data_IF_007470052706
#
_entry.id   IF_007470052706
#
_cell.length_a   1.000
_cell.length_b   1.000
_cell.length_c   1.000
_cell.angle_alpha   90.00
_cell.angle_beta   90.00
_cell.angle_gamma   90.00
#
_symmetry.space_group_name_H-M   'P 1'
#
loop_
_entity.id
_entity.type
_entity.pdbx_description
1 polymer ?
#
# COMPACT_ATOMS: atom_id res chain seq x y z
N UNK A 1 40.10 1.53 -5.38
CA UNK A 1 39.02 2.23 -5.80
C UNK A 1 38.08 1.72 -5.22
N UNK A 2 37.34 2.42 -4.24
CA UNK A 2 36.28 1.47 -3.39
C UNK A 2 34.77 1.82 -3.95
N UNK A 3 33.85 0.88 -5.13
CA UNK A 3 32.71 1.24 -5.60
C UNK A 3 31.66 1.64 -4.66
N UNK A 4 31.14 2.64 -5.06
CA UNK A 4 29.87 3.45 -4.72
C UNK A 4 29.02 2.98 -4.86
N UNK A 5 28.29 2.66 -3.96
CA UNK A 5 27.26 1.72 -3.63
C UNK A 5 26.07 2.54 -3.68
N UNK A 6 25.81 2.54 -4.96
CA UNK A 6 24.55 3.35 -5.71
C UNK A 6 23.29 2.96 -4.97
N UNK A 7 22.77 3.79 -3.94
CA UNK A 7 20.87 3.27 -3.59
C UNK A 7 20.41 4.35 -4.64
N UNK A 8 19.64 4.31 -5.52
CA UNK A 8 18.51 4.97 -6.03
C UNK A 8 17.12 4.54 -5.50
N UNK A 9 16.81 5.73 -4.31
CA UNK A 9 15.65 5.40 -3.98
C UNK A 9 14.32 6.90 -4.28
N UNK A 10 13.03 5.95 -5.39
CA UNK A 10 12.14 6.39 -5.70
C UNK A 10 11.31 6.08 -4.66
N UNK A 11 11.68 7.78 -4.12
CA UNK A 11 10.27 7.96 -2.84
C UNK A 11 9.27 8.76 -3.92
N UNK A 12 7.83 8.56 -3.95
CA UNK A 12 6.80 8.84 -3.99
C UNK A 12 5.80 7.43 -3.81
N UNK A 13 4.27 8.10 -3.73
CA UNK A 13 3.84 9.16 -3.22
C UNK A 13 2.82 8.92 -2.02
N UNK A 14 2.80 9.88 -1.23
CA UNK A 14 1.51 9.75 0.06
C UNK A 14 -0.04 9.96 -0.76
N UNK A 15 -0.45 8.76 -0.77
CA UNK A 15 -1.69 8.32 -1.18
C UNK A 15 -2.92 8.69 0.03
N UNK A 16 -3.62 10.14 -0.63
CA UNK A 16 -4.40 10.92 -0.07
C UNK A 16 -5.80 9.95 -0.19
N UNK A 17 -6.18 9.63 0.80
CA UNK A 17 -7.76 9.67 0.50
C UNK A 17 -8.73 10.09 1.28
N UNK A 18 -9.80 10.86 0.72
CA UNK A 18 -10.40 11.96 1.70
C UNK A 18 -11.25 11.33 3.20
N UNK A 19 -10.71 11.12 4.04
CA UNK A 19 -11.32 10.37 5.64
C UNK A 19 -10.88 10.55 6.68
N UNK A 20 -11.26 10.43 8.16
CA UNK A 20 -10.64 10.51 9.09
C UNK A 20 -9.79 9.51 8.57
N UNK A 21 -8.14 10.08 9.21
CA UNK A 21 -7.02 9.48 9.75
C UNK A 21 -7.67 7.82 10.78
N UNK A 22 -6.92 7.15 10.87
CA UNK A 22 -6.89 6.24 12.14
C UNK A 22 -6.75 6.58 12.96
N UNK A 23 -6.91 6.04 14.37
CA UNK A 23 -6.38 6.71 15.92
C UNK A 23 -5.31 6.65 15.78
N UNK A 24 -4.48 5.34 15.65
CA UNK A 24 -2.76 4.97 16.02
C UNK A 24 -2.39 5.01 14.80
N UNK A 25 -2.79 6.20 13.50
CA UNK A 25 -2.36 5.97 12.63
C UNK A 25 -2.10 4.76 11.51
N UNK A 26 -1.70 4.84 9.93
CA UNK A 26 -2.16 3.56 9.87
C UNK A 26 -0.54 2.65 9.95
N UNK A 27 -1.16 1.30 10.75
CA UNK A 27 0.05 -0.17 11.15
C UNK A 27 -0.48 -0.90 9.59
N UNK A 28 0.56 -1.63 9.60
CA UNK A 28 0.55 -3.18 9.26
C UNK A 28 0.32 -4.33 9.84
N UNK A 29 -1.35 -5.08 10.53
CA UNK A 29 -1.40 -5.69 11.40
C UNK A 29 -1.31 -7.18 10.37
N UNK A 30 -0.14 -7.78 10.85
CA UNK A 30 0.04 -9.23 9.98
C UNK A 30 -1.04 -9.51 10.02
N UNK A 31 -1.27 -11.03 8.83
CA UNK A 31 -2.13 -11.70 8.36
C UNK A 31 -1.66 -13.32 9.90
N UNK A 32 -3.02 -13.19 10.44
CA UNK A 32 -2.99 -14.60 11.44
C UNK A 32 -3.69 -15.55 11.29
N UNK A 33 -4.16 -15.40 10.12
CA UNK A 33 -5.24 -16.11 9.48
C UNK A 33 -6.80 -15.67 9.69
N UNK A 34 -7.56 -14.71 10.05
CA UNK A 34 -8.11 -13.67 9.96
C UNK A 34 -8.81 -12.82 8.64
N UNK A 35 -7.86 -13.30 7.58
CA UNK A 35 -8.33 -13.07 6.28
C UNK A 35 -8.18 -14.06 5.25
N UNK A 36 -8.31 -14.26 4.04
CA UNK A 36 -7.79 -15.05 3.53
C UNK A 36 -5.93 -14.71 2.97
N UNK A 37 -5.75 -16.13 2.49
CA UNK A 37 -3.57 -16.04 2.41
C UNK A 37 -3.27 -15.41 1.51
N UNK A 38 -3.88 -14.96 0.86
CA UNK A 38 -3.00 -14.04 -0.62
C UNK A 38 -2.69 -12.58 0.58
N UNK A 39 -3.48 -12.36 1.47
CA UNK A 39 -3.20 -11.34 2.25
C UNK A 39 -1.93 -11.33 3.24
N UNK A 40 -0.92 -10.66 3.58
CA UNK A 40 0.51 -10.99 4.23
C UNK A 40 -0.38 -9.91 5.36
N UNK A 41 -0.35 -8.61 5.22
CA UNK A 41 -0.83 -7.42 6.30
C UNK A 41 -2.05 -6.71 5.62
N UNK A 42 -2.81 -6.15 6.54
CA UNK A 42 -3.97 -5.14 6.80
C UNK A 42 -3.56 -4.28 7.36
N UNK A 43 -3.72 -2.75 6.92
CA UNK A 43 -3.96 -1.43 7.36
C UNK A 43 -5.36 -0.26 7.06
N UNK A 44 -5.23 0.05 8.34
CA UNK A 44 -6.55 1.12 8.23
C UNK A 44 -6.07 2.46 7.27
N UNK A 45 -6.97 2.93 6.07
CA UNK A 45 -6.70 3.67 5.52
C UNK A 45 -7.82 4.62 5.17
N UNK A 46 -7.78 6.29 5.32
CA UNK A 46 -8.87 6.94 4.99
C UNK A 46 -10.07 6.15 4.17
N UNK A 47 -11.25 6.27 4.71
CA UNK A 47 -12.15 5.51 3.73
C UNK A 47 -12.02 4.14 3.82
N UNK A 48 -11.15 3.30 3.71
CA UNK A 48 -11.04 1.68 3.85
C UNK A 48 -9.85 1.04 4.23
N UNK A 49 -9.76 -0.27 3.53
CA UNK A 49 -8.98 -0.98 4.05
C UNK A 49 -7.62 -1.06 3.21
N UNK A 50 -6.51 -1.23 3.28
CA UNK A 50 -5.28 -1.56 2.41
C UNK A 50 -4.94 -2.88 2.93
N UNK A 51 -4.88 -4.15 2.13
CA UNK A 51 -4.25 -5.05 1.86
C UNK A 51 -2.98 -5.25 1.00
N UNK A 52 -1.56 -5.79 2.11
CA UNK A 52 -0.65 -5.96 1.33
C UNK A 52 -0.53 -7.57 0.73
N UNK A 53 -0.13 -7.75 -0.15
CA UNK A 53 0.05 -8.64 -0.73
C UNK A 53 1.06 -9.60 -1.27
N UNK A 54 2.04 -10.76 -1.88
CA UNK A 54 3.16 -10.89 -2.42
C UNK A 54 3.61 -10.05 -3.45
N UNK A 55 2.78 -9.53 -4.18
CA UNK A 55 3.41 -8.64 -5.22
C UNK A 55 2.56 -7.44 -5.62
N UNK A 56 1.95 -6.73 -4.54
CA UNK A 56 1.31 -5.93 -4.49
C UNK A 56 0.00 -5.66 -3.91
N UNK A 57 -0.43 -4.71 -3.45
CA UNK A 57 -1.70 -4.04 -2.60
C UNK A 57 -3.11 -4.06 -3.40
N UNK A 58 -4.21 -4.08 -2.41
CA UNK A 58 -5.46 -3.93 -3.24
C UNK A 58 -5.84 -2.90 -1.53
N UNK A 59 -6.37 -1.66 -2.82
CA UNK A 59 -7.46 -0.98 -1.74
C UNK A 59 -8.78 -1.22 -2.07
N UNK A 60 -9.46 -1.29 -0.57
CA UNK A 60 -10.91 -1.58 0.02
C UNK A 60 -11.71 -0.56 0.19
N UNK A 61 -12.19 0.07 -0.79
CA UNK A 61 -13.07 1.48 0.08
C UNK A 61 -14.59 1.38 0.20
N UNK A 62 -15.09 2.55 1.06
CA UNK A 62 -16.78 2.10 1.38
C UNK A 62 -16.91 3.60 1.23
N UNK A 63 -18.39 3.39 1.11
CA UNK A 63 -18.94 5.01 1.49
C UNK A 63 -19.16 4.52 2.69
N UNK A 64 -18.40 6.34 3.47
CA UNK A 64 -18.46 6.63 4.51
C UNK A 64 -20.03 6.81 4.89
N UNK A 65 -20.96 7.73 3.85
CA UNK A 65 -22.41 8.30 4.20
C UNK A 65 -23.03 6.94 4.33
N UNK A 66 -23.01 5.85 3.98
CA UNK A 66 -23.64 4.79 3.97
C UNK A 66 -23.65 3.86 5.33
N UNK A 67 -21.99 3.73 6.15
CA UNK A 67 -21.99 3.47 7.36
C UNK A 67 -22.44 4.65 8.23
N UNK A 68 -22.17 5.52 8.13
CA UNK A 68 -22.92 6.48 9.20
C UNK A 68 -24.14 6.42 9.56
N UNK A 69 -25.18 6.27 8.52
CA UNK A 69 -26.52 5.37 8.13
C UNK A 69 -27.01 4.55 9.39
N UNK A 70 -25.97 3.67 8.93
CA UNK A 70 -25.78 2.17 9.89
C UNK A 70 -25.72 2.50 11.49
N UNK A 71 -24.45 3.35 11.96
CA UNK A 71 -24.05 3.99 13.51
C UNK A 71 -25.05 4.22 13.80
N UNK A 72 -25.57 5.11 12.86
CA UNK A 72 -26.93 6.50 13.94
C UNK A 72 -28.42 5.58 13.98
N UNK A 73 -28.36 4.17 13.37
CA UNK A 73 -29.25 3.60 13.71
C UNK A 73 -30.34 3.83 12.58
N UNK A 74 -30.54 4.81 11.72
CA UNK A 74 -30.97 4.66 10.93
C UNK A 74 -31.90 3.71 9.56
N UNK A 75 -30.48 3.49 9.05
CA UNK A 75 -30.33 1.84 8.53
C UNK A 75 -30.00 0.83 9.53
N UNK A 76 -31.13 -0.35 9.48
CA UNK A 76 -31.32 -1.67 10.01
C UNK A 76 -29.33 -2.40 9.38
N UNK A 77 -28.53 -2.78 10.10
CA UNK A 77 -27.62 -3.48 9.80
C UNK A 77 -27.98 -4.79 9.39
N UNK A 78 -28.88 -5.04 9.10
CA UNK A 78 -29.53 -6.47 8.19
C UNK A 78 -30.13 -5.95 6.67
N UNK A 79 -30.00 -4.98 6.56
CA UNK A 79 -30.51 -4.49 5.37
C UNK A 79 -29.76 -3.66 4.73
N UNK A 80 -28.58 -3.34 5.59
CA UNK A 80 -27.52 -2.26 5.52
C UNK A 80 -26.73 -2.57 4.11
N UNK A 81 -26.92 -2.02 2.57
CA UNK A 81 -26.14 -2.12 1.28
C UNK A 81 -25.12 -0.91 1.54
N UNK A 82 -23.90 -1.31 1.89
CA UNK A 82 -22.75 -0.39 2.08
C UNK A 82 -21.81 -0.60 0.75
N UNK A 83 -21.75 0.23 0.11
CA UNK A 83 -21.24 0.39 -1.79
C UNK A 83 -19.71 0.60 -1.30
N UNK A 84 -18.97 -0.36 -2.29
CA UNK A 84 -17.50 -0.79 -1.86
C UNK A 84 -17.10 -1.05 -2.73
N UNK A 85 -15.82 -0.52 -3.12
CA UNK A 85 -14.73 -0.68 -4.55
C UNK A 85 -13.72 -0.41 -3.78
N UNK A 86 -13.29 -1.56 -4.88
CA UNK A 86 -11.56 -2.02 -4.43
C UNK A 86 -10.78 -2.09 -5.94
N UNK A 87 -9.34 -1.35 -5.49
CA UNK A 87 -8.30 -1.15 -6.38
C UNK A 87 -7.45 -1.97 -6.13
N UNK A 88 -6.91 -2.67 -6.79
CA UNK A 88 -5.53 -3.70 -6.89
C UNK A 88 -4.42 -3.26 -8.12
N UNK A 89 -3.48 -2.79 -6.85
CA UNK A 89 -2.14 -2.69 -7.95
C UNK A 89 -0.93 -3.92 -7.46
N UNK A 90 -0.49 -4.10 -8.53
CA UNK A 90 -0.07 -5.01 -9.00
C UNK A 90 1.41 -4.79 -10.13
N UNK A 91 2.79 -5.41 -9.05
CA UNK A 91 3.75 -4.96 -9.91
C UNK A 91 4.33 -6.07 -10.50
N UNK A 92 4.12 -5.90 -11.61
CA UNK A 92 4.10 -6.54 -13.61
C UNK A 92 5.50 -7.59 -13.44
N UNK A 93 5.29 -8.51 -13.19
CA UNK A 93 6.97 -9.41 -13.02
C UNK A 93 7.44 -9.63 -11.97
N UNK A 94 7.15 -9.38 -10.67
CA UNK A 94 7.70 -9.47 -9.80
C UNK A 94 7.16 -10.97 -9.04
N UNK A 95 8.33 -11.26 -8.57
CA UNK A 95 7.91 -12.92 -7.76
C UNK A 95 8.55 -12.82 -6.43
N UNK A 96 8.63 -11.75 -5.93
CA UNK A 96 9.08 -12.02 -4.36
C UNK A 96 8.28 -13.00 -3.45
N UNK A 97 9.04 -13.62 -2.92
CA UNK A 97 8.21 -14.43 -1.37
C UNK A 97 8.41 -14.18 -0.14
N UNK A 98 9.22 -13.10 -0.28
CA UNK A 98 10.10 -12.50 0.88
C UNK A 98 9.57 -11.31 1.40
N UNK A 99 8.20 -11.10 1.88
CA UNK A 99 7.36 -10.17 2.24
C UNK A 99 7.65 -10.16 3.82
N UNK A 100 7.99 -9.31 4.73
CA UNK A 100 8.13 -8.96 6.33
C UNK A 100 8.28 -7.90 6.79
N UNK A 101 8.00 -7.67 8.21
CA UNK A 101 7.73 -6.96 9.06
C UNK A 101 9.62 -5.98 8.62
N UNK A 102 9.97 -4.77 8.56
CA UNK A 102 10.71 -3.84 8.33
C UNK A 102 10.87 -2.74 9.53
N UNK A 103 9.81 -2.90 10.22
CA UNK A 103 10.07 -2.09 11.71
C UNK A 103 9.88 -3.28 12.58
N UNK A 104 10.40 -2.62 14.38
CA UNK A 104 9.61 -3.20 15.40
C UNK A 104 8.84 -3.39 15.39
N UNK A 105 7.77 -4.21 16.39
CA UNK A 105 6.72 -4.52 16.62
C UNK A 105 6.34 -3.02 17.47
N UNK A 106 4.83 -2.51 16.99
CA UNK A 106 3.85 -1.50 18.22
C UNK A 106 3.72 -2.22 19.32
N UNK A 107 4.05 -1.35 20.21
CA UNK A 107 3.50 -1.78 21.79
C UNK A 107 2.16 -2.25 21.94
N UNK A 108 1.53 -2.15 21.16
CA UNK A 108 -0.43 -2.56 21.26
C UNK A 108 -0.16 -3.90 19.95
N UNK A 109 -1.21 -4.04 20.19
CA UNK A 109 -1.76 -5.49 19.60
C UNK A 109 -3.11 -5.48 19.44
N UNK A 110 -3.65 -6.44 18.41
CA UNK A 110 -5.11 -6.09 17.74
C UNK A 110 -5.53 -7.54 18.35
N UNK A 111 -6.74 -7.69 18.84
CA UNK A 111 -7.40 -9.35 18.96
C UNK A 111 -8.75 -9.50 18.30
N UNK A 112 -8.72 -10.37 17.15
CA UNK A 112 -9.86 -10.80 16.39
C UNK A 112 -10.57 -11.78 16.56
N UNK A 113 -11.97 -11.40 16.89
CA UNK A 113 -13.00 -12.48 17.34
C UNK A 113 -14.12 -12.46 16.35
N UNK A 114 -13.70 -13.08 15.22
CA UNK A 114 -14.21 -12.98 13.87
C UNK A 114 -15.19 -14.35 14.15
N UNK A 115 -16.57 -14.32 14.04
CA UNK A 115 -17.58 -15.37 14.11
C UNK A 115 -17.66 -15.91 15.14
N UNK A 116 -18.26 -17.10 15.32
CA UNK A 116 -18.96 -17.72 16.54
C UNK A 116 -17.68 -19.13 16.74
N UNK A 117 -16.93 -19.24 16.20
CA UNK A 117 -15.85 -20.02 16.90
C UNK A 117 -14.63 -19.47 17.24
N UNK A 118 -14.86 -20.08 18.63
CA UNK A 118 -13.44 -19.38 19.19
C UNK A 118 -11.67 -20.01 18.39
N UNK A 119 -12.01 -21.30 18.13
CA UNK A 119 -10.73 -21.67 17.62
C UNK A 119 -10.31 -21.28 16.29
N UNK A 120 -11.38 -20.16 16.12
CA UNK A 120 -10.81 -19.12 14.79
C UNK A 120 -10.47 -18.02 15.74
N UNK A 121 -10.39 -17.63 16.17
CA UNK A 121 -9.67 -16.58 17.59
C UNK A 121 -8.74 -16.05 17.13
N UNK A 122 -8.01 -14.62 17.16
CA UNK A 122 -6.37 -14.35 16.98
C UNK A 122 -6.33 -13.51 17.82
N UNK A 123 -5.71 -13.74 18.93
CA UNK A 123 -5.50 -12.99 20.04
C UNK A 123 -3.96 -12.33 19.88
N UNK A 124 -3.34 -10.82 20.43
CA UNK A 124 -2.26 -10.63 20.35
C UNK A 124 -1.37 -10.72 19.50
N UNK A 125 -2.27 -10.34 17.74
CA UNK A 125 -1.73 -9.86 16.64
C UNK A 125 -1.15 -8.77 16.48
N UNK A 126 0.22 -8.66 15.71
CA UNK A 126 1.45 -7.92 16.40
C UNK A 126 1.08 -6.83 14.55
N UNK A 127 1.22 -5.36 14.78
CA UNK A 127 1.15 -4.46 14.10
C UNK A 127 2.55 -4.00 13.83
N UNK A 128 2.54 -2.95 12.60
CA UNK A 128 4.10 -2.63 12.03
C UNK A 128 4.26 -1.20 11.72
N UNK A 129 4.89 -0.32 11.75
CA UNK A 129 4.94 0.52 10.80
C UNK A 129 5.96 0.53 9.52
N UNK A 130 5.94 -0.35 9.10
CA UNK A 130 6.95 -0.55 7.87
C UNK A 130 6.97 -2.43 7.67
N UNK A 131 7.05 -2.50 6.19
CA UNK A 131 6.62 -3.90 5.72
C UNK A 131 8.17 -3.86 4.19
N UNK A 132 9.44 -5.05 4.53
CA UNK A 132 10.04 -4.67 3.36
C UNK A 132 9.47 -5.95 2.36
N UNK A 133 9.80 -5.92 1.46
CA UNK A 133 9.58 -7.08 -0.19
C UNK A 133 10.78 -6.84 -0.43
N UNK A 134 11.31 -7.95 -0.09
CA UNK A 134 12.96 -8.23 -0.65
C UNK A 134 13.12 -8.90 -2.03
N UNK A 135 13.93 -8.41 -2.75
CA UNK A 135 13.96 -8.48 -3.93
C UNK A 135 12.49 -9.01 -4.94
N UNK A 136 11.39 -7.92 -4.69
CA UNK A 136 10.55 -7.40 -5.69
C UNK A 136 10.72 -7.88 -7.07
N UNK A 137 12.08 -6.85 -7.61
CA UNK A 137 12.38 -7.70 -8.81
C UNK A 137 13.98 -7.79 -8.64
N UNK A 138 14.60 -8.55 -9.23
CA UNK A 138 16.59 -8.69 -9.48
C UNK A 138 17.21 -7.35 -8.77
N UNK A 139 17.58 -7.47 -7.57
CA UNK A 139 17.94 -6.23 -7.42
C UNK A 139 17.25 -5.27 -6.64
N UNK A 140 16.28 -4.88 -6.69
CA UNK A 140 15.26 -4.00 -6.30
C UNK A 140 14.72 -4.50 -5.35
N UNK A 141 14.44 -4.02 -4.14
CA UNK A 141 13.75 -4.44 -2.74
C UNK A 141 12.57 -3.40 -2.92
N UNK A 142 11.25 -3.38 -2.87
CA UNK A 142 10.36 -2.39 -2.00
C UNK A 142 10.36 -2.45 -0.33
N UNK A 143 10.44 -0.86 0.02
CA UNK A 143 9.89 -0.87 1.17
C UNK A 143 8.57 0.15 1.90
N UNK A 144 7.99 -0.61 2.00
CA UNK A 144 6.19 0.38 2.27
C UNK A 144 6.25 0.72 3.69
N UNK A 145 5.77 1.37 3.88
CA UNK A 145 5.79 2.28 5.45
C UNK A 145 4.89 3.10 5.33
N UNK A 146 4.54 3.65 6.98
CA UNK A 146 3.55 4.64 7.03
C UNK A 146 3.95 5.79 7.45
N UNK A 147 3.50 7.30 6.67
CA UNK A 147 4.21 8.55 7.22
C UNK A 147 2.83 9.31 6.75
N UNK A 148 2.83 10.26 8.31
CA UNK A 148 1.84 10.89 8.52
C UNK A 148 0.36 10.47 8.28
N UNK A 149 0.09 8.92 8.94
CA UNK A 149 -1.21 8.33 8.71
C UNK A 149 -1.88 7.47 7.32
N UNK A 150 -0.75 8.02 6.12
CA UNK A 150 -0.60 7.48 5.07
C UNK A 150 0.48 6.74 4.41
N UNK A 151 -0.08 5.56 3.54
CA UNK A 151 0.93 4.17 2.80
C UNK A 151 1.93 5.49 1.77
N UNK A 152 2.96 5.31 2.19
CA UNK A 152 4.10 5.59 1.66
C UNK A 152 4.77 4.48 1.27
N UNK A 153 5.48 3.96 -0.16
CA UNK A 153 6.76 3.18 -0.44
C UNK A 153 8.01 3.93 -1.19
N UNK A 154 8.81 2.77 -0.64
CA UNK A 154 10.53 3.25 -1.51
C UNK A 154 10.83 2.30 -2.54
N UNK A 155 11.07 2.63 -3.14
CA UNK A 155 11.89 1.45 -4.31
C UNK A 155 12.93 1.70 -3.87
N UNK A 156 14.36 0.38 -3.61
CA UNK A 156 15.43 0.60 -3.07
C UNK A 156 15.91 -0.12 -4.50
N UNK A 157 16.67 0.71 -5.52
CA UNK A 157 17.51 -0.13 -6.47
C UNK A 157 18.74 -0.31 -6.16
N UNK A 158 19.56 -1.63 -6.13
CA UNK A 158 20.97 -1.79 -6.21
C UNK A 158 21.67 -1.90 -7.49
N UNK A 159 22.88 -0.94 -7.39
CA UNK A 159 23.65 -1.02 -8.54
C UNK A 159 23.45 -2.18 -9.10
N UNK A 160 23.22 -1.58 -10.70
CA UNK A 160 23.28 -2.47 -12.21
C UNK A 160 21.78 -3.44 -12.22
N UNK A 161 21.11 -3.21 -11.32
CA UNK A 161 19.28 -3.58 -11.02
C UNK A 161 18.50 -2.80 -12.36
N UNK A 162 17.85 -3.67 -13.02
CA UNK A 162 17.39 -2.68 -14.48
C UNK A 162 15.68 -2.39 -13.52
N UNK A 163 15.98 -1.11 -13.96
CA UNK A 163 14.07 -0.34 -13.32
C UNK A 163 13.69 -0.21 -14.44
N UNK A 164 13.65 -0.66 -15.85
CA UNK A 164 12.46 -0.84 -16.63
C UNK A 164 11.61 -2.21 -15.97
N UNK A 165 11.81 -2.91 -15.11
CA UNK A 165 11.12 -4.10 -14.91
C UNK A 165 9.98 -3.15 -14.02
N UNK A 166 10.67 -1.70 -13.28
CA UNK A 166 9.31 -1.46 -12.41
C UNK A 166 8.32 -1.05 -12.84
N UNK A 167 7.16 -1.84 -13.13
CA UNK A 167 5.49 -1.66 -13.89
C UNK A 167 4.06 -1.94 -13.07
N UNK A 168 3.64 -1.17 -12.83
CA UNK A 168 2.40 -1.59 -12.09
C UNK A 168 1.29 -1.40 -12.86
N UNK A 169 0.56 -2.36 -12.91
CA UNK A 169 -0.92 -2.61 -13.38
C UNK A 169 -1.89 -2.53 -11.90
N UNK A 170 -3.18 -1.67 -12.69
CA UNK A 170 -4.02 -1.04 -11.27
C UNK A 170 -5.45 -2.12 -12.67
N UNK A 171 -6.31 -2.50 -11.41
CA UNK A 171 -7.20 -3.66 -11.46
C UNK A 171 -8.32 -2.95 -10.88
N UNK A 172 -9.57 -2.63 -11.37
CA UNK A 172 -10.77 -2.39 -10.17
C UNK A 172 -10.87 -1.19 -11.07
N UNK A 173 -10.40 -0.21 -11.10
CA UNK A 173 -10.29 1.59 -11.41
C UNK A 173 -11.10 1.38 -12.52
N UNK A 174 -11.75 2.88 -12.07
CA UNK A 174 -12.76 3.27 -13.07
C UNK A 174 -12.53 3.82 -14.04
N UNK A 175 -10.98 4.42 -14.05
CA UNK A 175 -10.38 5.63 -14.54
C UNK A 175 -8.74 5.40 -14.24
N UNK A 176 -7.99 5.94 -15.17
CA UNK A 176 -6.67 5.91 -14.81
C UNK A 176 -6.04 7.05 -15.71
N UNK A 177 -5.61 7.78 -15.13
CA UNK A 177 -4.50 8.97 -16.04
C UNK A 177 -3.08 9.66 -15.21
N UNK A 178 -2.85 10.21 -16.10
CA UNK A 178 -1.33 11.24 -15.57
C UNK A 178 -1.91 12.58 -15.88
N UNK A 179 -1.69 13.30 -14.75
CA UNK A 179 -2.27 14.92 -14.26
C UNK A 179 -1.04 15.81 -13.52
N UNK A 180 -0.58 16.48 -14.26
CA UNK A 180 0.41 17.54 -13.45
C UNK A 180 1.56 16.31 -13.04
N UNK A 181 1.99 15.46 -13.51
CA UNK A 181 2.73 14.45 -13.28
C UNK A 181 2.49 13.22 -12.08
N UNK A 182 1.30 13.38 -11.51
CA UNK A 182 0.77 12.95 -10.71
C UNK A 182 -0.44 11.55 -11.54
N UNK A 183 -0.45 10.56 -10.94
CA UNK A 183 -0.73 9.17 -11.11
C UNK A 183 -2.09 9.53 -10.50
N UNK A 184 -3.23 9.14 -11.19
CA UNK A 184 -4.66 9.73 -10.91
C UNK A 184 -5.18 8.29 -10.86
N UNK A 185 -6.03 7.43 -9.87
CA UNK A 185 -6.85 6.50 -10.16
C UNK A 185 -7.72 6.67 -9.36
N UNK A 186 -8.96 6.67 -10.25
CA UNK A 186 -10.45 6.61 -10.00
C UNK A 186 -11.24 5.59 -9.56
N UNK A 187 -12.00 5.74 -8.93
CA UNK A 187 -12.46 4.75 -8.13
C UNK A 187 -14.43 5.64 -8.19
N UNK A 188 -15.57 4.58 -8.11
CA UNK A 188 -16.85 5.11 -7.87
C UNK A 188 -17.22 5.57 -6.35
N UNK A 189 -15.93 5.84 -5.70
CA UNK A 189 -15.81 6.07 -3.93
C UNK A 189 -15.29 7.45 -3.53
N UNK A 190 -13.50 7.16 -3.94
CA UNK A 190 -12.70 7.80 -3.65
C UNK A 190 -12.10 8.00 -4.95
N UNK A 191 -11.23 9.25 -4.94
CA UNK A 191 -10.21 9.35 -5.91
C UNK A 191 -8.67 9.29 -5.36
N UNK A 192 -8.33 8.37 -5.96
CA UNK A 192 -6.41 7.98 -5.13
C UNK A 192 -5.21 9.04 -6.13
N UNK A 193 -4.81 9.08 -5.23
CA UNK A 193 -3.92 10.46 -5.50
C UNK A 193 -2.13 9.90 -5.48
N UNK A 194 -1.33 9.41 -6.29
CA UNK A 194 -0.02 9.38 -6.60
C UNK A 194 0.71 10.28 -6.75
N UNK A 195 1.62 11.36 -6.11
CA UNK A 195 2.45 12.23 -6.00
C UNK A 195 2.88 12.10 -7.49
N UNK A 196 3.68 13.19 -8.24
CA UNK A 196 4.90 13.05 -9.30
C UNK A 196 6.18 12.16 -8.36
N UNK A 197 6.73 11.26 -9.32
CA UNK A 197 7.57 10.75 -8.38
C UNK A 197 9.42 11.19 -8.42
N UNK A 198 10.05 11.14 -7.85
CA UNK A 198 11.17 11.39 -6.95
C UNK A 198 11.84 10.26 -6.46
N UNK A 199 13.49 10.42 -7.71
CA UNK A 199 14.37 9.43 -7.76
C UNK A 199 15.70 10.48 -7.28
N UNK A 200 16.50 9.57 -6.68
CA UNK A 200 17.92 10.09 -6.17
C UNK A 200 19.17 9.00 -6.48
N UNK A 201 20.51 9.27 -6.44
CA UNK A 201 21.31 8.46 -5.75
C UNK A 201 21.69 9.34 -4.49
N UNK A 202 22.53 8.55 -4.00
CA UNK A 202 23.46 8.79 -2.89
C UNK A 202 24.85 8.82 -3.24
N UNK A 203 25.68 9.66 -3.57
CA UNK A 203 27.09 10.19 -4.10
C UNK A 203 27.85 10.56 -2.73
N UNK A 204 28.64 10.26 -2.19
CA UNK A 204 29.46 10.67 -1.50
C UNK A 204 28.70 11.23 -0.40
N UNK A 205 27.85 10.48 0.13
CA UNK A 205 26.73 10.99 1.01
C UNK A 205 25.99 12.14 0.71
N UNK A 206 25.65 12.16 -0.12
CA UNK A 206 24.47 13.73 -1.34
C UNK A 206 24.09 13.22 -1.84
N UNK A 207 22.51 13.71 -1.50
CA UNK A 207 21.53 13.40 -2.68
C UNK A 207 21.70 13.83 -3.73
N UNK A 208 21.96 13.39 -5.53
CA UNK A 208 21.78 13.56 -6.54
C UNK A 208 20.42 13.02 -7.32
N UNK A 209 19.50 14.19 -7.40
CA UNK A 209 18.25 14.02 -7.82
C UNK A 209 18.63 13.37 -9.55
N UNK A 210 17.57 12.63 -9.79
CA UNK A 210 17.64 11.78 -10.98
C UNK A 210 16.22 12.18 -11.81
N UNK A 211 16.14 12.33 -12.66
CA UNK A 211 14.69 12.94 -13.37
C UNK A 211 13.93 11.83 -13.64
N UNK A 212 12.43 11.89 -13.42
CA UNK A 212 11.54 10.77 -13.04
C UNK A 212 10.74 11.36 -13.18
N UNK A 213 9.71 10.24 -13.85
CA UNK A 213 7.82 10.61 -14.15
C UNK A 213 7.42 9.28 -14.53
N UNK A 214 6.05 9.18 -14.25
CA UNK A 214 4.77 8.33 -14.31
C UNK A 214 4.70 8.28 -15.86
N UNK A 215 4.85 7.29 -16.20
CA UNK A 215 4.41 6.99 -18.36
C UNK A 215 3.32 5.72 -18.05
N UNK A 216 2.23 5.78 -18.43
CA UNK A 216 0.88 5.22 -18.48
C UNK A 216 1.06 4.70 -19.98
N UNK A 217 1.18 3.43 -19.98
CA UNK A 217 1.26 3.03 -21.39
C UNK A 217 -0.30 1.51 -21.54
N UNK A 218 -1.17 1.46 -22.27
CA UNK A 218 -1.98 0.38 -21.90
C UNK A 218 -2.07 -0.30 -20.65
N UNK A 219 -2.92 0.79 -20.18
CA UNK A 219 -3.02 0.40 -18.40
C UNK A 219 -1.98 0.01 -17.45
N UNK A 220 -0.66 0.04 -18.17
CA UNK A 220 0.24 -0.47 -17.09
C UNK A 220 0.93 0.73 -17.16
N UNK A 221 1.16 1.77 -15.54
CA UNK A 221 2.54 2.63 -15.51
C UNK A 221 3.54 2.27 -15.15
N UNK A 222 4.49 2.98 -15.44
CA UNK A 222 6.26 2.39 -15.31
C UNK A 222 7.27 3.96 -15.34
#
# INVERSE_FOLDING_TARGET
MRRSIWLTIFLLPLLTASGQLPVNGLVYTANAGQWSENILFEGEVPGGKLFLERTGFTWHFRDNSDVAKVKDGAMLLQHARIKGHAVKATFVGATTSRVRPYSNKESFYTNYFIGNNPERWKGKVPSYTSVIYEDLYPGIDMIVKSTAGNMKYDLVVQPGADVSNIRIAYKGEDGLSIDNGQLEIETSIVRLVEQTPYAYQLIDGIEQPIACAFKLKNGIVG
#
